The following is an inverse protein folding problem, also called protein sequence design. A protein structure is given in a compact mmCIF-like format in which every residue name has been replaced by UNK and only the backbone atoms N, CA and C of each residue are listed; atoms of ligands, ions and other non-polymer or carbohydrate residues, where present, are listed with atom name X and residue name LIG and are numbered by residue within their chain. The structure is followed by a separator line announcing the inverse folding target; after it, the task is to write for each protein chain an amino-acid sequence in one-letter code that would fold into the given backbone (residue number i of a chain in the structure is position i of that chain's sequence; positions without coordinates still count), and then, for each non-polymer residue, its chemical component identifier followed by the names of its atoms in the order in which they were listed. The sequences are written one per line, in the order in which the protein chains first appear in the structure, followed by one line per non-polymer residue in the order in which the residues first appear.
data_IF_266769979679
#
_entry.id   IF_266769979679
#
_cell.length_a   1.000
_cell.length_b   1.000
_cell.length_c   1.000
_cell.angle_alpha   90.00
_cell.angle_beta   90.00
_cell.angle_gamma   90.00
#
_symmetry.space_group_name_H-M   'P 1'
#
loop_
_entity.id
_entity.type
_entity.pdbx_description
1 polymer ?
#
# COMPACT_ATOMS: atom_id res chain seq x y z
N UNK A 1 -10.36 12.00 15.03
CA UNK A 1 -11.38 11.77 15.87
C UNK A 1 -10.89 12.03 17.57
N UNK A 2 -10.25 11.03 17.93
CA UNK A 2 -9.63 11.13 19.93
C UNK A 2 -9.51 12.96 20.06
N UNK A 3 -8.91 13.83 19.50
CA UNK A 3 -8.49 15.34 19.81
C UNK A 3 -10.03 15.73 19.61
N UNK A 4 -10.74 15.69 18.88
CA UNK A 4 -12.43 16.34 18.96
C UNK A 4 -12.90 15.79 19.94
N UNK A 5 -13.00 14.66 20.06
CA UNK A 5 -14.36 14.47 20.77
C UNK A 5 -13.49 14.85 22.42
N UNK A 6 -12.30 14.66 22.97
CA UNK A 6 -11.54 15.49 23.74
C UNK A 6 -12.27 17.03 24.45
N UNK A 7 -12.28 17.45 22.98
CA UNK A 7 -12.38 19.28 22.58
C UNK A 7 -14.28 19.51 22.81
N UNK A 8 -15.03 18.02 22.58
CA UNK A 8 -16.64 18.57 22.72
C UNK A 8 -17.14 18.15 21.33
N UNK A 9 -15.98 18.31 20.40
CA UNK A 9 -16.94 18.94 18.74
C UNK A 9 -17.49 17.32 18.27
N UNK A 10 -18.58 17.51 17.97
CA UNK A 10 -19.13 16.52 16.88
C UNK A 10 -18.49 16.36 15.70
N UNK A 11 -17.95 15.11 15.08
CA UNK A 11 -17.52 14.47 13.92
C UNK A 11 -18.58 13.57 12.93
N UNK A 12 -18.37 14.07 11.79
CA UNK A 12 -19.63 13.56 11.39
C UNK A 12 -18.61 12.64 9.79
N UNK A 13 -18.36 11.53 9.71
CA UNK A 13 -17.68 10.94 8.48
C UNK A 13 -18.13 11.41 7.43
N UNK A 14 -17.43 11.95 6.42
CA UNK A 14 -17.76 12.14 5.00
C UNK A 14 -17.64 10.72 3.97
N UNK A 15 -18.98 9.89 4.19
CA UNK A 15 -18.89 9.03 2.94
C UNK A 15 -19.82 9.39 1.70
N UNK A 16 -18.55 9.49 0.82
CA UNK A 16 -19.32 9.69 -0.71
C UNK A 16 -20.08 8.16 -1.48
N UNK A 17 -20.08 7.61 -0.97
CA UNK A 17 -20.53 5.78 -1.13
C UNK A 17 -19.77 4.87 -2.02
N UNK A 18 -18.29 5.48 -2.48
CA UNK A 18 -16.83 4.85 -2.91
C UNK A 18 -16.46 4.69 -1.68
N UNK A 19 -15.70 5.42 -0.70
CA UNK A 19 -14.74 5.15 0.06
C UNK A 19 -14.85 3.92 1.77
N UNK A 20 -16.28 4.76 2.08
CA UNK A 20 -16.54 3.47 3.16
C UNK A 20 -18.29 2.56 3.33
N UNK A 21 -18.93 2.83 2.91
CA UNK A 21 -20.30 2.19 2.79
C UNK A 21 -19.99 1.82 1.27
N UNK A 22 -20.18 0.58 1.66
CA UNK A 22 -20.94 0.08 -0.04
C UNK A 22 -22.10 -0.31 0.06
N UNK A 23 -23.07 0.67 -0.59
CA UNK A 23 -23.92 0.91 -0.64
C UNK A 23 -25.27 0.03 -1.20
N UNK A 24 -24.58 -0.90 -2.18
CA UNK A 24 -25.19 -1.83 -2.68
C UNK A 24 -24.77 -2.65 -2.19
N UNK A 25 -24.24 -3.08 -0.87
CA UNK A 25 -24.10 -4.52 -0.64
C UNK A 25 -24.02 -4.24 0.75
N UNK A 26 -24.53 -3.22 1.44
CA UNK A 26 -24.65 -3.12 2.98
C UNK A 26 -23.67 -3.36 4.06
N UNK A 27 -22.69 -3.52 2.97
CA UNK A 27 -21.08 -3.55 3.86
C UNK A 27 -19.98 -2.50 4.05
N UNK A 28 -19.16 -2.80 4.60
CA UNK A 28 -18.54 -1.55 5.05
C UNK A 28 -17.11 -1.95 4.05
N UNK A 29 -16.70 -1.03 3.39
CA UNK A 29 -15.48 -2.11 2.63
C UNK A 29 -14.08 -1.86 3.65
N UNK A 30 -13.68 -0.99 4.28
CA UNK A 30 -13.20 -1.41 5.95
C UNK A 30 -13.64 -1.27 6.98
N UNK A 31 -14.66 -2.83 7.68
CA UNK A 31 -14.70 -2.78 8.83
C UNK A 31 -14.03 -1.79 10.00
N UNK A 32 -12.28 -2.20 9.71
CA UNK A 32 -11.38 -2.03 10.96
C UNK A 32 -11.90 -0.42 10.93
N UNK A 33 -11.46 0.18 10.25
CA UNK A 33 -11.61 2.05 9.98
C UNK A 33 -12.84 2.37 10.76
N UNK A 34 -14.15 1.73 10.19
CA UNK A 34 -15.10 2.00 11.05
C UNK A 34 -15.31 1.83 11.89
N UNK A 35 -14.64 0.40 12.93
CA UNK A 35 -14.82 0.24 14.34
C UNK A 35 -13.56 1.32 15.54
N UNK A 36 -12.41 1.56 14.75
CA UNK A 36 -11.99 2.40 15.16
C UNK A 36 -12.46 3.91 15.34
N UNK A 37 -13.22 4.15 14.35
CA UNK A 37 -14.02 5.37 14.43
C UNK A 37 -15.31 5.45 15.58
N UNK A 38 -16.33 4.27 15.52
CA UNK A 38 -17.28 3.88 16.26
C UNK A 38 -16.82 4.17 17.67
N UNK A 39 -15.99 3.23 18.35
CA UNK A 39 -15.29 3.16 19.49
C UNK A 39 -14.54 4.30 20.25
N UNK A 40 -13.27 5.24 19.21
CA UNK A 40 -13.75 6.64 19.54
C UNK A 40 -14.50 7.78 19.90
N UNK A 41 -15.77 7.49 19.15
CA UNK A 41 -17.23 8.21 19.63
C UNK A 41 -17.37 7.93 20.95
N UNK A 42 -17.34 6.39 20.93
CA UNK A 42 -18.06 6.09 22.83
C UNK A 42 -17.04 6.36 24.09
N UNK A 43 -15.60 6.76 23.43
CA UNK A 43 -14.64 7.25 24.63
C UNK A 43 -13.71 6.33 24.84
N UNK A 44 -13.69 4.74 23.87
CA UNK A 44 -12.94 3.88 23.80
C UNK A 44 -11.45 3.98 23.31
N UNK A 45 -10.64 3.69 23.62
CA UNK A 45 -9.17 3.92 23.33
C UNK A 45 -9.28 2.99 22.35
N UNK A 46 -8.56 3.37 20.87
CA UNK A 46 -8.15 1.91 20.15
C UNK A 46 -6.38 1.75 20.48
N UNK A 47 -6.33 0.19 20.11
CA UNK A 47 -4.79 0.55 19.80
C UNK A 47 -4.48 0.70 18.13
N UNK A 48 -3.72 0.72 17.84
CA UNK A 48 -3.10 1.35 15.95
C UNK A 48 -1.63 0.45 15.38
N UNK A 49 -1.56 0.15 14.43
CA UNK A 49 -0.64 -0.21 13.59
C UNK A 49 0.22 0.86 13.85
N UNK A 50 1.42 0.53 13.74
CA UNK A 50 2.27 1.58 14.02
C UNK A 50 3.20 1.56 12.65
N UNK A 51 4.03 2.32 12.35
CA UNK A 51 4.53 2.76 10.87
C UNK A 51 6.00 3.78 11.29
N UNK A 52 6.64 3.86 10.32
CA UNK A 52 7.38 4.73 9.94
C UNK A 52 6.97 6.33 9.79
N UNK A 53 7.54 7.25 10.47
CA UNK A 53 6.67 8.87 10.15
C UNK A 53 8.02 9.48 9.89
N UNK A 54 8.75 8.94 9.66
CA UNK A 54 10.41 9.76 9.28
C UNK A 54 10.26 9.94 7.82
N UNK A 55 9.83 10.58 6.87
CA UNK A 55 10.33 10.95 5.38
C UNK A 55 11.66 10.63 5.36
N UNK A 56 12.39 10.90 5.73
CA UNK A 56 13.94 11.02 5.51
C UNK A 56 14.56 9.84 5.66
N UNK A 57 14.04 8.81 6.31
CA UNK A 57 14.69 7.24 6.47
C UNK A 57 14.67 6.32 5.18
N UNK A 58 15.47 5.91 4.63
CA UNK A 58 15.42 4.74 3.94
C UNK A 58 14.79 3.71 3.64
N UNK A 59 13.97 3.04 4.82
CA UNK A 59 13.38 1.58 5.12
C UNK A 59 12.41 2.47 5.30
N UNK A 60 11.14 1.71 5.34
CA UNK A 60 9.77 1.97 5.68
C UNK A 60 9.38 1.09 6.67
N UNK A 61 8.73 0.98 7.07
CA UNK A 61 8.10 -0.34 8.17
C UNK A 61 6.49 0.15 8.48
N UNK A 62 5.40 -0.91 8.45
CA UNK A 62 4.20 -0.77 9.06
C UNK A 62 4.03 -2.15 9.43
N UNK A 63 3.74 -1.81 10.53
CA UNK A 63 2.62 -3.37 11.40
C UNK A 63 1.45 -3.87 11.26
N UNK A 64 0.91 -2.94 10.10
CA UNK A 64 0.04 -4.07 9.03
C UNK A 64 0.09 -4.69 8.27
N UNK A 65 1.88 -5.34 7.51
CA UNK A 65 2.11 -5.65 6.82
C UNK A 65 3.04 -6.53 7.47
N UNK A 66 3.44 -8.19 7.07
CA UNK A 66 4.97 -8.70 7.05
C UNK A 66 5.34 -9.10 5.41
N UNK A 67 6.24 -8.59 5.33
CA UNK A 67 6.88 -8.86 4.51
C UNK A 67 8.07 -9.81 3.74
N UNK A 68 7.78 -10.49 2.56
CA UNK A 68 8.90 -11.65 2.89
C UNK A 68 9.50 -11.95 1.75
N UNK A 69 10.80 -11.23 0.75
CA UNK A 69 11.25 -11.34 -0.70
C UNK A 69 11.08 -12.26 -0.94
N UNK A 70 10.66 -13.05 -2.52
CA UNK A 70 11.48 -14.26 -3.31
C UNK A 70 12.71 -13.97 -2.94
N UNK A 71 13.34 -15.40 -3.11
CA UNK A 71 15.02 -15.65 -2.59
C UNK A 71 15.55 -15.41 -1.42
N UNK A 72 14.64 -14.91 -0.71
CA UNK A 72 15.39 -14.30 0.92
C UNK A 72 14.81 -15.26 1.86
N UNK A 73 15.62 -15.57 2.91
CA UNK A 73 15.44 -16.77 4.17
C UNK A 73 14.16 -16.08 5.17
N UNK A 74 13.06 -16.71 5.36
CA UNK A 74 12.50 -16.06 6.49
C UNK A 74 12.83 -16.10 7.86
N UNK A 75 12.55 -15.10 8.33
CA UNK A 75 13.44 -14.74 9.41
C UNK A 75 11.78 -14.29 10.80
N UNK A 76 12.03 -14.05 12.10
CA UNK A 76 11.54 -13.50 13.23
C UNK A 76 11.39 -12.27 12.65
N UNK A 77 10.06 -11.56 12.87
CA UNK A 77 9.24 -10.01 12.51
C UNK A 77 8.83 -9.63 13.90
N UNK A 78 9.29 -8.68 13.62
CA UNK A 78 8.89 -7.96 15.02
C UNK A 78 8.11 -6.22 14.46
N UNK A 79 6.71 -6.23 14.63
CA UNK A 79 5.72 -5.33 14.52
C UNK A 79 5.21 -4.71 15.40
N UNK A 80 5.81 -2.94 15.80
CA UNK A 80 5.11 -2.32 16.91
C UNK A 80 3.70 -1.66 16.72
N UNK A 81 3.30 -1.47 17.88
CA UNK A 81 1.48 -0.86 18.07
C UNK A 81 1.54 0.13 18.73
N UNK A 82 0.69 0.90 18.80
CA UNK A 82 0.60 2.25 19.74
C UNK A 82 -0.73 1.51 19.69
N UNK A 83 -0.16 0.78 21.44
CA UNK A 83 -1.21 0.31 22.69
C UNK A 83 -2.54 1.22 22.80
N UNK A 84 -1.98 2.68 23.00
CA UNK A 84 -2.97 3.50 23.56
C UNK A 84 -3.85 3.18 25.00
N UNK A 85 -2.99 2.50 25.98
CA UNK A 85 -3.40 2.09 27.33
C UNK A 85 -3.91 0.77 27.21
N UNK A 86 -4.05 -0.02 25.78
CA UNK A 86 -4.65 -1.28 26.08
C UNK A 86 -3.57 -1.94 25.81
N UNK A 87 -3.94 -3.64 25.94
CA UNK A 87 -2.86 -4.86 25.73
C UNK A 87 -3.71 -5.91 24.51
N UNK A 88 -2.38 -6.10 24.25
CA UNK A 88 -3.32 -7.57 23.29
C UNK A 88 -3.51 -8.60 24.35
N UNK A 89 -4.87 -8.99 23.81
CA UNK A 89 -5.51 -9.99 23.96
C UNK A 89 -5.20 -11.44 23.48
N UNK A 90 -5.66 -11.28 22.34
CA UNK A 90 -5.12 -12.65 21.39
C UNK A 90 -4.92 -12.12 19.44
N UNK A 91 -4.37 -13.55 19.25
CA UNK A 91 -3.68 -13.29 18.03
C UNK A 91 -5.08 -14.33 17.17
N UNK A 92 -5.60 -14.29 16.36
CA UNK A 92 -6.00 -15.48 15.18
C UNK A 92 -5.42 -15.37 13.75
N UNK A 93 -5.98 -16.14 12.95
CA UNK A 93 -5.69 -16.79 11.71
C UNK A 93 -6.70 -17.54 11.05
N UNK A 94 -7.44 -16.74 10.16
CA UNK A 94 -8.86 -18.28 9.93
C UNK A 94 -9.72 -18.40 11.09
N UNK A 95 -9.75 -17.78 12.21
CA UNK A 95 -10.37 -18.13 12.87
C UNK A 95 -9.85 -19.18 14.04
N UNK A 96 -8.61 -19.49 14.18
CA UNK A 96 -7.55 -20.61 15.31
C UNK A 96 -6.98 -19.33 15.50
N UNK A 97 -7.16 -19.38 16.54
CA UNK A 97 -5.88 -18.68 18.23
C UNK A 97 -4.59 -19.27 17.51
N UNK A 98 -3.94 -18.01 17.57
CA UNK A 98 -2.13 -18.66 17.45
C UNK A 98 -1.74 -18.35 18.74
N UNK A 99 -0.75 -19.24 19.30
CA UNK A 99 -0.18 -19.87 19.98
C UNK A 99 1.03 -19.04 20.89
N UNK A 100 1.02 -18.07 21.66
CA UNK A 100 1.58 -17.38 22.19
C UNK A 100 3.12 -18.09 23.12
N UNK A 101 4.43 -17.73 22.76
CA UNK A 101 5.61 -18.33 23.18
C UNK A 101 6.15 -19.58 21.90
N UNK A 102 5.04 -20.04 21.23
CA UNK A 102 5.26 -20.13 19.86
C UNK A 102 5.14 -20.02 18.45
N UNK A 103 4.18 -19.68 18.23
CA UNK A 103 4.12 -18.85 16.94
C UNK A 103 4.06 -17.02 16.79
N UNK A 104 3.99 -16.39 18.11
CA UNK A 104 4.19 -15.54 18.39
C UNK A 104 5.06 -15.02 19.45
N UNK A 105 5.33 -13.45 20.40
CA UNK A 105 5.81 -13.52 21.31
C UNK A 105 5.27 -11.87 21.72
N UNK A 106 5.06 -11.73 23.25
CA UNK A 106 4.91 -10.34 23.09
C UNK A 106 5.84 -9.63 23.81
N UNK A 107 6.44 -8.33 23.38
CA UNK A 107 7.72 -7.66 23.87
C UNK A 107 7.10 -6.37 23.75
N UNK A 108 6.83 -5.91 25.16
CA UNK A 108 6.55 -4.60 25.76
C UNK A 108 5.85 -4.34 24.30
N UNK A 109 5.29 -2.96 23.86
CA UNK A 109 4.36 -2.84 23.01
C UNK A 109 4.48 -3.28 21.33
N UNK A 110 5.33 -4.24 21.09
CA UNK A 110 5.34 -5.07 19.48
C UNK A 110 4.90 -6.56 20.11
N UNK A 111 4.86 -6.92 18.43
CA UNK A 111 4.18 -8.62 18.67
C UNK A 111 5.78 -9.47 17.63
N UNK A 112 6.30 -9.74 18.07
CA UNK A 112 7.33 -10.74 17.45
C UNK A 112 6.77 -12.21 16.78
N UNK A 113 6.70 -12.02 15.61
CA UNK A 113 6.17 -13.49 14.67
C UNK A 113 7.01 -14.40 15.02
N UNK A 114 7.11 -15.42 14.48
CA UNK A 114 8.32 -16.66 14.90
C UNK A 114 8.58 -17.06 13.66
N UNK A 115 9.55 -17.38 13.46
CA UNK A 115 9.75 -17.87 11.85
C UNK A 115 9.45 -18.90 11.77
N UNK A 116 9.59 -20.29 12.44
CA UNK A 116 9.23 -21.32 12.66
C UNK A 116 7.32 -20.96 12.26
N UNK A 117 6.43 -20.45 12.26
CA UNK A 117 5.34 -20.11 12.14
C UNK A 117 5.26 -19.00 10.87
N UNK A 118 5.99 -18.46 10.93
CA UNK A 118 6.06 -17.97 9.38
C UNK A 118 6.43 -18.66 8.13
N UNK A 119 6.94 -19.31 8.30
CA UNK A 119 7.95 -20.71 7.11
C UNK A 119 6.47 -21.56 6.66
N UNK A 120 5.43 -21.50 7.44
CA UNK A 120 4.60 -22.13 7.05
C UNK A 120 3.42 -21.40 5.72
N UNK A 121 3.52 -20.16 5.49
CA UNK A 121 3.21 -19.11 4.97
C UNK A 121 3.99 -18.66 3.84
N UNK A 122 5.46 -18.43 4.43
CA UNK A 122 6.38 -17.62 3.56
C UNK A 122 7.51 -18.78 3.23
N UNK A 123 8.39 -18.68 2.35
CA UNK A 123 9.52 -19.32 1.70
C UNK A 123 10.43 -18.74 0.86
N UNK A 124 11.75 -19.17 0.33
CA UNK A 124 12.53 -18.60 -0.55
C UNK A 124 11.82 -18.78 -1.68
N UNK A 125 11.30 -19.48 -2.15
CA UNK A 125 10.16 -20.00 -3.45
C UNK A 125 8.71 -20.38 -3.28
N UNK A 126 8.43 -19.14 -2.35
CA UNK A 126 7.31 -19.55 -2.22
C UNK A 126 6.33 -18.64 -3.43
N UNK A 127 5.70 -18.56 -3.93
CA UNK A 127 4.81 -17.30 -5.08
C UNK A 127 4.86 -16.19 -4.61
N UNK A 128 4.77 -14.97 -5.27
CA UNK A 128 4.21 -13.74 -4.45
C UNK A 128 2.79 -13.82 -4.39
N UNK A 129 2.72 -12.86 -3.50
CA UNK A 129 1.28 -12.30 -3.32
C UNK A 129 0.69 -12.51 -1.98
N UNK A 130 -0.30 -12.51 -1.21
CA UNK A 130 -0.93 -12.42 -0.21
C UNK A 130 -1.37 -13.73 0.53
N UNK A 131 -0.93 -14.38 1.59
CA UNK A 131 -0.51 -15.65 2.07
C UNK A 131 -1.42 -15.94 3.64
N UNK A 132 -2.16 -14.67 3.90
CA UNK A 132 -2.64 -14.93 5.15
C UNK A 132 -2.91 -13.14 5.76
N UNK A 133 -4.22 -13.33 7.02
CA UNK A 133 -4.58 -12.62 7.53
C UNK A 133 -4.11 -12.62 9.09
N UNK A 134 -3.21 -12.31 9.75
CA UNK A 134 -3.75 -12.47 11.01
C UNK A 134 -4.75 -11.49 11.97
N UNK A 135 -5.47 -11.89 12.89
CA UNK A 135 -6.69 -10.58 13.77
C UNK A 135 -5.60 -10.64 14.88
N UNK A 136 -5.37 -9.15 15.10
CA UNK A 136 -5.06 -8.90 16.50
C UNK A 136 -5.84 -8.31 17.43
N UNK A 137 -6.18 -9.06 18.28
CA UNK A 137 -7.44 -8.20 19.48
C UNK A 137 -6.76 -8.10 20.36
N UNK A 138 -7.48 -6.83 20.80
CA UNK A 138 -6.82 -6.05 21.71
C UNK A 138 -7.79 -6.10 23.42
N UNK A 139 -7.21 -5.48 24.71
CA UNK A 139 -8.05 -5.71 25.48
C UNK A 139 -9.46 -4.53 25.37
N UNK A 140 -8.95 -3.61 24.33
CA UNK A 140 -10.14 -2.66 24.02
C UNK A 140 -10.38 -2.63 22.80
N UNK A 141 -11.25 -1.80 21.97
CA UNK A 141 -11.19 -1.17 20.90
C UNK A 141 -11.14 -1.65 20.19
N UNK A 142 -11.18 -1.53 18.89
CA UNK A 142 -11.04 -2.10 17.23
C UNK A 142 -9.75 -3.49 17.50
N UNK A 143 -10.34 -4.03 16.70
CA UNK A 143 -9.18 -5.63 16.49
C UNK A 143 -8.05 -4.80 15.11
N UNK A 144 -7.28 -5.16 14.81
CA UNK A 144 -5.78 -4.68 14.03
C UNK A 144 -5.84 -6.20 12.66
N UNK A 145 -5.55 -5.90 12.29
CA UNK A 145 -4.69 -6.98 10.63
C UNK A 145 -3.53 -6.81 11.00
N UNK A 146 -2.98 -8.01 10.42
CA UNK A 146 -1.42 -8.56 9.70
C UNK A 146 -1.58 -9.14 8.46
N UNK A 147 -1.03 -8.36 7.34
CA UNK A 147 -1.37 -9.41 6.57
C UNK A 147 0.19 -9.76 6.10
N UNK A 148 0.13 -11.07 5.70
CA UNK A 148 1.64 -12.03 5.46
C UNK A 148 1.74 -12.01 3.80
N UNK A 149 2.96 -11.11 3.20
CA UNK A 149 3.08 -11.20 1.96
C UNK A 149 4.30 -11.72 1.39
N UNK A 150 4.08 -12.57 0.73
CA UNK A 150 5.69 -13.16 -0.24
C UNK A 150 5.35 -12.28 -1.23
N UNK A 151 6.27 -11.52 -1.91
CA UNK A 151 6.84 -10.59 -2.68
C UNK A 151 8.11 -10.65 -3.31
N UNK A 152 8.00 -9.60 -4.72
CA UNK A 152 9.11 -9.34 -5.28
C UNK A 152 8.78 -8.13 -6.34
N UNK A 153 9.66 -7.66 -6.96
CA UNK A 153 9.22 -6.53 -8.03
C UNK A 153 8.05 -6.85 -9.04
N UNK A 154 7.07 -6.25 -9.35
CA UNK A 154 6.39 -6.56 -10.10
C UNK A 154 7.10 -6.18 -11.43
N UNK A 155 5.82 -6.79 -12.39
CA UNK A 155 6.78 -6.60 -14.42
C UNK A 155 5.64 -6.00 -14.57
N UNK A 156 5.70 -5.38 -16.27
CA UNK A 156 4.97 -4.97 -16.75
C UNK A 156 4.78 -5.65 -18.16
N UNK A 157 3.38 -5.87 -18.95
CA UNK A 157 3.30 -6.84 -20.51
C UNK A 157 4.24 -5.57 -20.99
N UNK A 158 4.67 -4.17 -21.15
CA UNK A 158 4.97 -3.37 -22.02
C UNK A 158 5.99 -2.42 -21.14
N UNK A 159 7.23 -2.24 -21.47
CA UNK A 159 7.60 -1.26 -20.44
C UNK A 159 7.72 0.43 -21.12
N UNK A 160 7.33 0.04 -22.22
CA UNK A 160 7.20 1.30 -23.10
C UNK A 160 6.02 1.62 -24.08
N UNK A 161 5.41 2.58 -24.89
CA UNK A 161 4.67 3.25 -25.53
C UNK A 161 5.07 4.47 -26.25
N UNK A 162 4.45 4.77 -27.61
CA UNK A 162 4.64 6.04 -28.07
C UNK A 162 3.47 6.53 -27.78
N UNK A 163 3.62 8.45 -27.05
CA UNK A 163 2.75 8.85 -26.49
C UNK A 163 1.54 9.45 -27.76
N UNK A 164 1.80 9.28 -28.90
CA UNK A 164 1.23 9.19 -29.84
C UNK A 164 0.23 8.03 -29.89
N UNK A 165 0.54 6.96 -29.58
CA UNK A 165 -0.91 6.03 -29.67
C UNK A 165 -1.90 5.75 -28.92
N UNK A 166 -1.38 6.76 -27.28
CA UNK A 166 -2.37 6.94 -26.42
C UNK A 166 -3.73 7.34 -26.53
N UNK A 167 -4.67 6.81 -26.28
CA UNK A 167 -6.24 7.24 -27.05
C UNK A 167 -6.77 8.34 -26.94
N UNK A 168 -7.10 8.97 -27.61
CA UNK A 168 -7.36 10.16 -27.72
C UNK A 168 -7.84 10.75 -26.68
N UNK A 169 -9.37 10.23 -26.71
CA UNK A 169 -10.44 10.36 -25.19
C UNK A 169 -10.67 9.09 -24.33
N UNK A 170 -9.60 8.78 -24.15
CA UNK A 170 -9.42 7.96 -22.86
C UNK A 170 -7.55 7.59 -21.97
N UNK A 171 -7.85 7.40 -20.52
CA UNK A 171 -6.65 6.90 -20.16
C UNK A 171 -5.85 5.76 -20.89
N UNK A 172 -4.27 6.09 -20.89
CA UNK A 172 -3.77 5.17 -21.17
C UNK A 172 -3.48 3.50 -20.19
N UNK A 173 -3.99 2.76 -20.21
CA UNK A 173 -3.88 1.62 -19.43
C UNK A 173 -2.71 0.67 -19.78
N UNK A 174 -1.60 0.21 -18.83
CA UNK A 174 -0.41 -0.59 -18.86
C UNK A 174 -0.96 -1.69 -17.81
N UNK A 175 -0.64 -2.93 -17.84
CA UNK A 175 -0.60 -4.29 -17.58
C UNK A 175 -0.02 -4.11 -16.76
N UNK A 176 0.01 -4.42 -15.33
CA UNK A 176 1.02 -4.80 -14.28
C UNK A 176 0.75 -6.38 -13.98
N UNK A 177 1.69 -7.00 -13.81
CA UNK A 177 1.86 -8.52 -13.22
C UNK A 177 2.14 -8.66 -12.20
N UNK A 178 1.37 -8.41 -11.01
CA UNK A 178 1.60 -7.97 -9.97
C UNK A 178 2.51 -9.04 -9.22
N UNK A 179 3.26 -9.01 -8.13
CA UNK A 179 3.96 -9.77 -7.20
C UNK A 179 4.48 -9.25 -5.59
N UNK A 180 2.96 -9.01 -5.20
CA UNK A 180 2.62 -8.86 -3.62
C UNK A 180 1.43 -8.02 -3.62
N UNK A 181 1.31 -7.07 -3.02
CA UNK A 181 0.34 -6.48 -2.58
C UNK A 181 -0.37 -6.00 -4.14
N UNK A 182 -1.22 -5.54 -4.02
CA UNK A 182 -1.98 -5.12 -5.20
C UNK A 182 -2.33 -3.75 -5.37
N UNK A 183 -0.98 -2.95 -4.89
CA UNK A 183 -0.84 -0.96 -4.62
C UNK A 183 -0.27 -0.94 -4.99
N UNK A 184 -0.09 0.48 -5.82
CA UNK A 184 0.88 1.42 -6.27
C UNK A 184 0.88 2.37 -5.13
N UNK A 185 2.28 2.42 -4.63
CA UNK A 185 2.75 3.35 -3.57
C UNK A 185 2.89 4.89 -4.48
N UNK A 186 3.63 4.83 -5.00
CA UNK A 186 3.55 6.27 -5.83
C UNK A 186 3.76 6.07 -7.28
N UNK A 187 4.09 6.66 -7.56
CA UNK A 187 4.64 7.12 -8.93
C UNK A 187 5.08 8.73 -8.98
N UNK A 188 6.39 8.57 -10.10
CA UNK A 188 7.41 9.51 -9.65
C UNK A 188 7.59 9.72 -11.56
N UNK A 189 7.17 10.78 -12.14
CA UNK A 189 7.10 11.34 -13.37
C UNK A 189 8.57 12.03 -13.92
N UNK A 190 9.56 11.96 -14.80
CA UNK A 190 10.20 12.76 -15.19
C UNK A 190 11.00 12.74 -16.31
N UNK A 191 10.72 13.82 -16.70
CA UNK A 191 11.00 14.21 -18.34
C UNK A 191 12.72 14.07 -18.34
N UNK A 192 13.25 13.79 -19.80
CA UNK A 192 14.40 13.32 -19.91
C UNK A 192 15.48 13.94 -19.73
N UNK A 193 15.15 15.38 -19.32
CA UNK A 193 16.03 16.17 -19.21
C UNK A 193 16.16 15.91 -17.70
N UNK A 194 15.39 15.19 -16.90
CA UNK A 194 15.88 14.78 -15.36
C UNK A 194 14.80 16.06 -14.91
N UNK A 195 14.25 16.38 -15.07
CA UNK A 195 13.01 17.47 -14.63
C UNK A 195 11.87 16.70 -14.65
N UNK A 196 11.01 17.41 -13.62
CA UNK A 196 9.11 16.74 -13.21
C UNK A 196 8.23 16.97 -14.37
N UNK A 197 8.03 16.74 -14.89
CA UNK A 197 6.86 16.75 -16.08
C UNK A 197 5.74 17.55 -15.36
N UNK A 198 5.48 17.53 -14.40
CA UNK A 198 4.63 18.08 -14.04
C UNK A 198 4.91 18.75 -12.69
N UNK A 199 4.94 20.26 -12.23
CA UNK A 199 4.82 20.74 -10.69
C UNK A 199 3.65 20.82 -10.47
N UNK A 200 2.61 20.06 -10.52
CA UNK A 200 1.45 19.66 -9.62
C UNK A 200 1.34 18.50 -9.09
N UNK A 201 0.20 18.81 -8.03
CA UNK A 201 0.32 17.53 -7.16
C UNK A 201 -0.73 16.17 -7.86
N UNK A 202 -1.41 16.67 -8.62
CA UNK A 202 -3.15 15.86 -8.36
C UNK A 202 -2.51 14.95 -10.26
N UNK A 203 -3.55 14.38 -10.43
CA UNK A 203 -4.07 13.83 -11.64
C UNK A 203 -3.32 13.32 -13.30
N UNK A 204 -2.11 12.70 -12.54
CA UNK A 204 -1.35 12.13 -14.07
C UNK A 204 -1.56 11.02 -13.92
N UNK A 205 -1.80 10.18 -13.07
CA UNK A 205 -1.86 8.56 -12.55
C UNK A 205 -3.23 8.44 -11.79
N UNK A 206 -3.04 6.69 -11.85
CA UNK A 206 -4.48 6.55 -11.13
C UNK A 206 -3.78 4.40 -11.48
N UNK A 207 -4.45 3.65 -10.87
CA UNK A 207 -4.58 2.57 -10.91
C UNK A 207 -5.55 1.78 -10.38
N UNK A 208 -5.80 0.46 -10.92
CA UNK A 208 -6.68 -0.56 -10.86
C UNK A 208 -6.00 -1.91 -10.33
N UNK A 209 -7.06 -2.92 -10.50
CA UNK A 209 -6.68 -4.26 -10.74
C UNK A 209 -5.35 -4.76 -11.34
N UNK A 210 -5.55 -4.38 -12.34
CA UNK A 210 -4.78 -4.98 -13.73
C UNK A 210 -4.21 -3.83 -14.36
N UNK A 211 -3.91 -2.79 -14.33
CA UNK A 211 -3.19 -1.58 -14.55
C UNK A 211 -2.77 -0.68 -14.05
N UNK A 212 -1.52 -0.10 -14.47
CA UNK A 212 -0.89 1.57 -14.21
C UNK A 212 -1.65 2.17 -14.42
N UNK A 213 -2.55 3.18 -14.40
CA UNK A 213 -3.05 4.13 -15.83
C UNK A 213 -2.55 5.75 -15.59
N UNK A 214 -2.27 5.93 -17.16
CA UNK A 214 -2.07 7.11 -17.33
C UNK A 214 -2.90 7.87 -17.77
N UNK A 215 -3.12 8.85 -16.47
CA UNK A 215 -4.86 9.57 -17.10
C UNK A 215 -5.19 10.76 -18.19
N UNK A 216 -5.40 10.90 -18.62
CA UNK A 216 -5.75 11.44 -20.44
C UNK A 216 -5.11 12.76 -20.23
N UNK A 217 -5.14 13.50 -18.78
CA UNK A 217 -4.42 14.79 -18.54
C UNK A 217 -2.84 14.75 -18.52
N UNK A 218 -2.07 13.69 -18.21
CA UNK A 218 -0.97 12.72 -17.79
C UNK A 218 -0.15 12.89 -19.55
N UNK A 219 -1.16 12.08 -20.63
CA UNK A 219 -0.93 11.35 -21.52
C UNK A 219 -0.60 13.02 -22.85
N UNK A 220 -1.56 14.12 -21.92
CA UNK A 220 -1.70 15.35 -22.62
C UNK A 220 -0.28 16.13 -22.29
N UNK A 221 -0.05 16.06 -21.51
CA UNK A 221 1.61 17.02 -20.43
C UNK A 221 3.01 16.33 -21.07
N UNK A 222 2.70 15.25 -21.08
CA UNK A 222 4.08 14.21 -21.84
C UNK A 222 3.97 14.80 -23.47
N UNK A 223 2.87 14.76 -24.46
CA UNK A 223 2.82 15.32 -25.68
C UNK A 223 3.07 16.69 -25.80
N UNK A 224 2.62 17.27 -25.23
CA UNK A 224 3.08 18.73 -24.78
C UNK A 224 4.36 19.23 -23.97
N UNK A 225 4.79 18.69 -23.23
CA UNK A 225 6.50 18.75 -23.11
C UNK A 225 7.64 18.42 -24.34
N UNK A 226 7.12 17.73 -24.63
CA UNK A 226 7.70 17.41 -26.58
C UNK A 226 8.96 16.38 -26.35
N UNK A 227 9.06 15.85 -24.68
CA UNK A 227 9.72 14.88 -24.40
C UNK A 227 9.48 13.38 -23.56
N UNK A 228 10.43 12.53 -24.00
CA UNK A 228 10.63 11.28 -23.42
C UNK A 228 10.13 11.36 -22.30
N UNK A 229 9.59 10.86 -21.11
CA UNK A 229 8.86 10.72 -19.98
C UNK A 229 8.77 9.15 -19.34
N UNK A 230 9.60 9.23 -18.36
CA UNK A 230 9.73 8.45 -17.51
C UNK A 230 8.80 7.93 -16.40
N UNK A 231 8.04 6.67 -16.01
CA UNK A 231 7.07 6.69 -15.51
C UNK A 231 7.35 5.88 -14.27
N UNK A 232 7.87 5.99 -13.14
CA UNK A 232 8.65 5.20 -11.96
C UNK A 232 7.71 5.19 -11.12
N UNK A 233 7.37 3.85 -11.10
CA UNK A 233 6.21 3.46 -10.20
C UNK A 233 6.56 2.95 -8.94
N UNK A 234 6.63 2.59 -8.05
CA UNK A 234 6.35 2.27 -7.05
C UNK A 234 5.79 1.59 -5.82
N UNK A 235 5.85 0.55 -5.44
CA UNK A 235 5.40 -0.84 -4.61
C UNK A 235 5.25 -0.84 -3.15
N UNK A 236 4.48 -1.40 -2.93
CA UNK A 236 5.00 -1.82 -1.58
C UNK A 236 5.46 -3.37 -1.15
N UNK A 237 6.23 -3.78 -0.76
CA UNK A 237 6.98 -3.00 0.67
C UNK A 237 8.18 -1.64 -0.10
N UNK A 238 7.79 -0.55 0.27
CA UNK A 238 9.14 0.22 0.04
C UNK A 238 10.49 -0.04 -0.24
N UNK A 239 11.11 -0.16 -0.51
CA UNK A 239 12.67 -0.75 -0.46
C UNK A 239 13.91 0.27 -0.99
N UNK A 240 14.82 0.56 -0.32
CA UNK A 240 15.63 1.65 -0.68
C UNK A 240 16.55 1.09 -2.12
N UNK A 241 16.15 2.62 -2.63
CA UNK A 241 17.67 2.48 -4.18
C UNK A 241 16.65 1.95 -5.34
N UNK A 242 14.71 2.16 -5.05
CA UNK A 242 14.16 1.46 -6.30
C UNK A 242 14.33 0.35 -6.40
N UNK A 243 13.78 -0.46 -5.10
CA UNK A 243 14.50 -1.96 -4.98
C UNK A 243 13.12 -2.81 -5.48
N UNK A 244 11.90 -2.04 -5.64
CA UNK A 244 10.76 -2.71 -5.65
C UNK A 244 9.60 -1.31 -6.38
N UNK A 245 10.32 -0.96 -7.67
CA UNK A 245 9.50 -0.19 -8.60
C UNK A 245 9.74 -0.97 -10.09
N UNK A 246 9.24 -0.64 -11.08
CA UNK A 246 9.16 -0.79 -12.57
C UNK A 246 9.13 0.60 -13.18
N UNK A 247 10.40 1.33 -14.24
CA UNK A 247 10.09 2.57 -15.42
C UNK A 247 9.02 1.90 -16.27
N UNK A 248 7.91 2.67 -16.39
CA UNK A 248 7.63 2.89 -17.54
C UNK A 248 7.57 3.79 -18.48
N UNK A 249 8.04 3.72 -19.92
CA UNK A 249 8.36 4.59 -20.75
C UNK A 249 7.27 5.75 -21.73
N UNK A 250 6.65 6.62 -22.01
CA UNK A 250 6.52 6.60 -23.11
C UNK A 250 7.02 7.91 -23.80
N UNK A 251 7.65 7.61 -25.05
CA UNK A 251 8.50 8.32 -26.18
C UNK A 251 7.78 9.37 -26.83
N UNK A 252 7.92 10.63 -27.30
CA UNK A 252 7.74 11.51 -28.01
C UNK A 252 8.68 11.26 -29.46
N UNK A 253 8.16 11.14 -30.58
CA UNK A 253 8.60 11.02 -31.56
C UNK A 253 8.80 12.74 -32.08
N UNK A 254 10.24 13.24 -32.10
CA UNK A 254 10.32 14.51 -32.74
C UNK A 254 10.43 14.21 -33.86
N UNK A 255 9.46 14.39 -34.70
CA UNK A 255 9.94 14.79 -35.98
C UNK A 255 10.39 15.89 -35.95
N UNK A 256 11.43 16.17 -36.43
CA UNK A 256 11.95 17.61 -37.02
C UNK A 256 11.03 17.51 -38.08
N UNK A 257 9.89 18.96 -38.03
CA UNK A 257 9.55 19.59 -39.14
C UNK A 257 11.39 20.23 -39.58
N UNK A 258 12.09 19.16 -40.56
CA UNK A 258 12.43 20.15 -41.74
C UNK A 258 11.66 20.94 -42.44
N UNK A 259 11.70 22.08 -42.40
CA UNK A 259 10.78 22.86 -43.56
C UNK A 259 11.31 22.91 -44.85
#
# INVERSE_FOLDING_TARGET
MRKTTALGITTMLWDNGLDNLARESGTWRDRIAVDIITNTVRVVNNSLADSTVDASTTSQTSSAYIFNKVGSDVTNQTLPFMLNGNSFKSLSMGGVALRNGEDYVVFRSSLIFKEAFLKNYLSASATPGTKANVTVEFSAGANSQVELVQWDAPTLESYSSAAADAPAESDLRISIVWKGLYKVAAAKITISDGAYLVDDWTNQWNFDFDHFIINRAGTDAVIAAGKNTTFTIEFYPHVAGNGNSVDYVLTVNTFLKTG
#
